data_IF_878862749442
#
_entry.id   IF_878862749442
#
_cell.length_a   1.000
_cell.length_b   1.000
_cell.length_c   1.000
_cell.angle_alpha   90.00
_cell.angle_beta   90.00
_cell.angle_gamma   90.00
#
_symmetry.space_group_name_H-M   'P 1'
#
loop_
_entity.id
_entity.type
_entity.pdbx_description
1 polymer ?
#
# COMPACT_ATOMS: atom_id res chain seq x y z
N UNK A 1 12.67 28.22 35.19
CA UNK A 1 11.21 27.40 35.68
C UNK A 1 11.13 26.66 34.58
N UNK A 2 11.67 25.37 34.17
CA UNK A 2 11.26 24.43 32.93
C UNK A 2 10.15 24.13 32.73
N UNK A 3 9.09 24.85 32.28
CA UNK A 3 8.10 24.87 32.13
C UNK A 3 8.31 23.10 30.86
N UNK A 4 7.93 22.42 30.88
CA UNK A 4 7.99 21.08 29.86
C UNK A 4 6.16 20.95 29.78
N UNK A 5 5.66 21.78 28.89
CA UNK A 5 4.64 21.56 28.14
C UNK A 5 4.13 19.85 28.10
N UNK A 6 3.31 19.47 29.14
CA UNK A 6 2.68 18.69 29.02
C UNK A 6 2.11 18.19 27.61
N UNK A 7 2.25 16.93 27.29
CA UNK A 7 1.87 16.65 25.99
C UNK A 7 0.32 16.72 25.55
N UNK A 8 -0.13 17.17 25.03
CA UNK A 8 -1.71 17.34 24.36
C UNK A 8 -2.12 15.98 24.41
N UNK A 9 -3.63 15.91 24.34
CA UNK A 9 -4.57 14.58 24.00
C UNK A 9 -3.96 14.52 22.47
N UNK A 10 -3.90 15.47 22.10
CA UNK A 10 -3.72 15.06 20.30
C UNK A 10 -2.25 14.94 19.99
N UNK A 11 -1.16 14.91 20.95
CA UNK A 11 -0.12 15.29 20.46
C UNK A 11 0.33 16.54 19.87
N UNK A 12 -0.23 17.19 19.76
CA UNK A 12 0.04 18.71 19.03
C UNK A 12 0.61 19.52 20.17
N UNK A 13 1.86 19.89 20.09
CA UNK A 13 2.09 21.26 20.59
C UNK A 13 1.79 22.37 19.36
N UNK A 14 1.11 23.77 20.61
CA UNK A 14 0.96 24.53 19.57
C UNK A 14 1.87 25.79 20.10
N UNK A 15 2.94 26.67 18.99
CA UNK A 15 3.11 27.16 19.68
C UNK A 15 3.06 28.71 18.21
N UNK A 16 2.97 29.53 19.63
CA UNK A 16 2.23 30.74 18.54
C UNK A 16 3.87 31.98 18.14
N UNK A 17 3.85 32.17 16.52
CA UNK A 17 5.07 32.89 15.71
C UNK A 17 4.69 33.63 15.34
N UNK A 18 5.76 34.72 15.25
CA UNK A 18 5.04 35.77 13.74
C UNK A 18 5.60 34.81 12.78
N UNK A 19 4.87 35.40 11.98
CA UNK A 19 4.94 34.49 10.28
C UNK A 19 4.96 35.98 9.49
N UNK A 20 5.81 35.64 8.37
CA UNK A 20 5.86 36.89 7.08
C UNK A 20 4.56 36.14 6.11
N UNK A 21 4.24 36.92 5.75
CA UNK A 21 2.68 36.36 4.43
C UNK A 21 2.68 37.65 3.72
N UNK A 22 2.84 37.68 2.53
CA UNK A 22 2.68 39.09 1.39
C UNK A 22 2.95 40.33 1.93
N UNK A 23 4.17 40.22 2.75
CA UNK A 23 4.69 41.55 2.99
C UNK A 23 4.30 41.67 4.16
N UNK A 24 3.27 41.20 5.09
CA UNK A 24 2.47 41.77 6.48
C UNK A 24 3.12 40.84 7.14
N UNK A 25 3.34 40.76 9.15
CA UNK A 25 3.87 40.40 9.91
C UNK A 25 2.34 39.98 10.56
N UNK A 26 1.77 38.68 10.49
CA UNK A 26 0.53 38.67 11.40
C UNK A 26 0.94 37.09 12.39
N UNK A 27 0.85 36.59 13.48
CA UNK A 27 0.58 35.72 14.37
C UNK A 27 -0.06 34.22 14.18
N UNK A 28 0.56 33.66 13.86
CA UNK A 28 0.59 32.44 13.42
C UNK A 28 0.81 30.71 14.58
N UNK A 29 0.12 30.14 14.49
CA UNK A 29 0.27 29.26 15.25
C UNK A 29 1.43 27.64 14.46
N UNK A 30 2.62 28.08 14.83
CA UNK A 30 3.45 26.51 14.29
C UNK A 30 2.88 25.46 15.49
N UNK A 31 2.57 23.89 14.62
CA UNK A 31 2.06 22.83 15.09
C UNK A 31 3.49 21.95 15.11
N UNK A 32 3.73 21.07 16.42
CA UNK A 32 4.79 20.49 16.41
C UNK A 32 3.94 18.98 17.09
N UNK A 33 4.53 18.04 16.63
CA UNK A 33 4.35 16.67 17.76
C UNK A 33 5.06 16.98 18.87
N UNK A 34 4.63 16.27 19.91
CA UNK A 34 5.21 16.30 21.21
C UNK A 34 6.52 15.46 20.97
N UNK A 35 7.99 15.73 21.66
CA UNK A 35 9.24 14.39 21.83
C UNK A 35 9.12 13.10 21.32
N UNK A 36 8.02 12.49 21.80
CA UNK A 36 7.89 11.15 21.75
C UNK A 36 7.09 10.79 20.31
N UNK A 37 6.65 11.46 19.32
CA UNK A 37 5.73 11.37 18.44
C UNK A 37 6.68 12.09 17.28
N UNK A 38 6.31 11.64 15.95
CA UNK A 38 6.52 11.96 14.71
C UNK A 38 5.28 12.14 13.87
N UNK A 39 5.99 13.55 13.29
CA UNK A 39 4.81 13.50 12.01
C UNK A 39 4.68 12.74 10.98
N UNK A 40 3.57 12.19 10.42
CA UNK A 40 3.65 11.23 9.48
C UNK A 40 1.96 11.46 9.08
N UNK A 41 2.15 11.28 7.51
CA UNK A 41 0.73 11.10 7.03
C UNK A 41 -0.85 11.97 7.83
N UNK A 42 -0.13 13.41 8.37
CA UNK A 42 -1.27 14.33 8.95
C UNK A 42 -1.63 14.08 9.96
N UNK A 43 -0.74 13.18 10.92
CA UNK A 43 -0.81 12.66 12.41
C UNK A 43 0.55 12.47 13.42
N UNK A 44 0.47 12.99 14.53
CA UNK A 44 1.41 12.58 15.39
C UNK A 44 1.53 11.04 15.74
N UNK A 45 2.33 10.41 15.37
CA UNK A 45 2.78 9.14 15.81
C UNK A 45 3.63 9.14 16.48
N UNK A 46 3.32 8.04 17.77
CA UNK A 46 4.72 7.51 18.19
C UNK A 46 5.85 7.36 18.10
N UNK A 47 7.53 7.46 18.38
CA UNK A 47 8.64 7.08 17.51
C UNK A 47 8.99 6.02 18.02
N UNK A 48 8.30 5.32 19.25
CA UNK A 48 8.09 3.43 19.66
C UNK A 48 7.39 2.49 18.53
N UNK A 49 6.42 3.08 17.73
CA UNK A 49 5.93 2.23 17.26
C UNK A 49 6.24 2.43 15.57
N UNK A 50 6.40 1.42 14.86
CA UNK A 50 6.54 1.28 13.68
C UNK A 50 5.36 2.07 12.54
N UNK A 51 5.04 3.00 12.00
CA UNK A 51 4.01 3.39 11.20
C UNK A 51 3.34 2.24 9.87
N UNK A 52 4.25 1.38 9.60
CA UNK A 52 3.64 0.52 8.50
C UNK A 52 2.59 -0.47 9.37
N UNK A 53 2.90 -0.60 10.61
CA UNK A 53 1.92 -1.65 11.81
C UNK A 53 0.87 -0.75 12.17
N UNK A 54 0.53 0.39 11.69
CA UNK A 54 -0.85 1.02 11.47
C UNK A 54 -1.85 1.05 10.79
N UNK A 55 -1.57 0.34 9.46
CA UNK A 55 -2.89 -0.16 8.30
C UNK A 55 -3.25 1.43 7.79
N UNK A 56 -2.02 2.06 7.19
CA UNK A 56 -2.10 3.31 6.68
C UNK A 56 -2.35 3.01 5.18
N UNK A 57 -1.68 1.71 4.78
CA UNK A 57 -1.36 1.38 3.10
C UNK A 57 -2.38 0.21 3.30
N UNK A 58 -3.03 0.43 1.82
CA UNK A 58 -4.18 -1.16 1.29
C UNK A 58 -3.23 -2.30 1.23
N UNK A 59 -2.20 -2.12 0.70
CA UNK A 59 -1.55 -3.49 0.49
C UNK A 59 -0.03 -3.19 1.18
N UNK A 60 0.89 -2.41 0.64
CA UNK A 60 2.30 -2.31 0.70
C UNK A 60 2.95 -1.13 1.59
N UNK A 61 3.32 -1.45 2.61
CA UNK A 61 3.91 -0.20 3.27
C UNK A 61 5.41 0.37 3.47
N UNK A 62 5.99 1.16 3.17
CA UNK A 62 7.73 1.09 3.39
C UNK A 62 7.94 2.43 4.24
N UNK A 63 8.55 2.45 5.04
CA UNK A 63 9.10 4.07 5.68
C UNK A 63 10.37 4.66 4.79
N UNK A 64 10.58 5.38 4.45
CA UNK A 64 11.61 6.13 3.54
C UNK A 64 11.72 7.68 3.98
N UNK A 65 12.84 8.51 4.82
CA UNK A 65 12.88 9.67 5.45
C UNK A 65 11.71 10.06 5.99
N UNK A 66 11.56 9.48 7.19
CA UNK A 66 10.13 9.56 8.19
C UNK A 66 9.13 9.53 7.35
N UNK A 67 8.86 9.44 6.21
CA UNK A 67 7.29 9.24 5.55
C UNK A 67 6.86 7.92 5.06
N UNK A 68 6.07 7.72 4.92
CA UNK A 68 5.03 6.47 5.11
C UNK A 68 4.91 6.56 3.32
N UNK A 69 5.01 5.86 2.58
CA UNK A 69 4.95 5.16 1.31
C UNK A 69 3.85 4.10 1.05
N UNK A 70 2.94 4.08 0.44
CA UNK A 70 2.18 3.29 0.06
C UNK A 70 2.55 2.77 -1.61
N UNK A 71 2.57 1.25 -1.51
CA UNK A 71 3.21 0.75 -3.10
C UNK A 71 1.68 -0.71 -2.95
N UNK A 72 1.74 -1.52 -4.06
CA UNK A 72 1.09 -2.31 -4.21
C UNK A 72 1.81 -3.74 -4.13
N UNK A 73 1.00 -4.85 -4.18
CA UNK A 73 2.08 -6.07 -4.18
C UNK A 73 2.30 -6.00 -5.67
N UNK A 74 2.97 -7.02 -5.91
CA UNK A 74 2.87 -7.81 -7.09
C UNK A 74 1.60 -8.39 -7.40
N UNK A 75 1.81 -8.45 -8.87
CA UNK A 75 0.40 -8.54 -9.56
C UNK A 75 -0.87 -6.97 -9.31
N UNK A 76 -0.81 -5.78 -9.00
CA UNK A 76 -1.23 -5.15 -8.95
C UNK A 76 -0.61 -3.54 -8.82
N UNK A 77 -1.95 -2.97 -9.64
CA UNK A 77 -1.04 -1.36 -10.57
C UNK A 77 -1.43 -0.47 -9.24
N UNK A 78 -0.77 0.57 -9.46
CA UNK A 78 -1.30 1.88 -8.51
C UNK A 78 -1.56 2.53 -9.24
N UNK A 79 -3.40 2.92 -8.80
CA UNK A 79 -4.43 4.15 -9.19
C UNK A 79 -4.01 5.24 -8.49
N UNK A 80 -3.24 6.48 -9.06
CA UNK A 80 -2.66 7.68 -8.31
C UNK A 80 -4.45 8.40 -7.81
N UNK A 81 -5.22 8.45 -8.46
CA UNK A 81 -6.62 8.95 -8.22
C UNK A 81 -7.20 8.36 -7.14
N UNK A 82 -7.40 7.33 -6.96
CA UNK A 82 -7.84 6.99 -5.71
C UNK A 82 -7.35 6.72 -4.37
N UNK A 83 -6.03 6.55 -4.99
CA UNK A 83 -5.09 7.39 -3.55
C UNK A 83 -5.16 8.34 -3.20
N UNK A 84 -5.73 9.66 -3.88
CA UNK A 84 -5.37 10.65 -3.51
C UNK A 84 -7.26 11.36 -3.29
N UNK A 85 -7.97 10.58 -3.28
CA UNK A 85 -9.18 10.76 -3.32
C UNK A 85 -9.40 9.83 -2.10
N UNK A 86 -8.44 9.46 -1.19
CA UNK A 86 -8.55 8.23 -0.24
C UNK A 86 -9.82 6.99 -0.41
N UNK A 87 -10.07 7.00 -1.85
CA UNK A 87 -11.13 5.51 -2.37
C UNK A 87 -9.93 3.81 -2.17
N UNK A 88 -10.70 3.40 -2.16
CA UNK A 88 -10.31 1.81 -2.41
C UNK A 88 -10.62 1.49 -3.45
N UNK A 89 -10.56 0.12 -4.18
CA UNK A 89 -9.30 -0.12 -4.27
C UNK A 89 -8.10 1.13 -5.05
N UNK A 90 -7.26 1.56 -4.75
CA UNK A 90 -6.33 2.25 -5.37
C UNK A 90 -4.68 0.71 -5.55
N UNK A 91 -5.29 -0.09 -5.60
CA UNK A 91 -4.16 -1.25 -5.87
C UNK A 91 -5.25 -2.15 -6.96
N UNK A 92 -4.79 -1.47 -8.31
CA UNK A 92 -5.97 -2.38 -8.80
C UNK A 92 -5.35 -3.99 -9.55
N UNK A 93 -5.97 -4.90 -9.51
CA UNK A 93 -5.88 -6.43 -9.30
C UNK A 93 -5.26 -5.64 -11.44
N UNK A 94 -3.75 -6.38 -11.77
CA UNK A 94 -3.82 -6.65 -13.25
C UNK A 94 -4.49 -7.92 -13.51
N UNK A 95 -5.32 -7.78 -14.70
CA UNK A 95 -5.61 -8.72 -15.39
C UNK A 95 -4.69 -9.26 -16.49
N UNK A 96 -3.93 -10.52 -15.58
CA UNK A 96 -2.79 -11.00 -16.93
C UNK A 96 -3.37 -11.33 -18.21
N UNK A 97 -4.99 -12.18 -17.87
CA UNK A 97 -5.45 -12.96 -18.70
C UNK A 97 -6.27 -12.12 -20.43
N UNK A 98 -6.40 -10.74 -20.26
CA UNK A 98 -6.16 -9.93 -21.28
C UNK A 98 -4.69 -9.63 -22.12
N UNK A 99 -4.00 -10.09 -21.29
CA UNK A 99 -2.75 -9.62 -22.51
C UNK A 99 -2.56 -11.65 -22.74
N UNK A 100 -2.79 -11.95 -24.12
CA UNK A 100 -2.69 -13.12 -24.93
C UNK A 100 -2.89 -14.21 -24.27
N UNK A 101 -4.24 -14.04 -23.70
CA UNK A 101 -4.78 -15.15 -22.86
C UNK A 101 -3.60 -15.49 -21.43
N UNK A 102 -2.85 -14.89 -20.84
CA UNK A 102 -1.68 -14.62 -19.97
C UNK A 102 -0.86 -16.27 -20.34
N UNK A 103 -0.96 -16.21 -21.62
CA UNK A 103 0.21 -17.26 -22.50
C UNK A 103 -0.16 -18.84 -21.87
N UNK A 104 -1.98 -18.76 -21.80
CA UNK A 104 -2.53 -20.10 -21.44
C UNK A 104 -2.45 -20.65 -22.99
N UNK A 105 -2.36 -22.08 -22.89
CA UNK A 105 -2.93 -22.50 -24.36
C UNK A 105 -4.21 -22.66 -23.98
N UNK A 106 -5.32 -23.04 -22.86
CA UNK A 106 -6.81 -23.05 -23.17
C UNK A 106 -7.29 -21.89 -22.51
N UNK A 107 -7.46 -21.96 -21.26
CA UNK A 107 -8.02 -21.02 -20.58
C UNK A 107 -7.30 -20.77 -19.37
N UNK A 108 -7.73 -18.83 -19.48
CA UNK A 108 -6.80 -17.99 -18.13
C UNK A 108 -7.63 -17.77 -17.22
N UNK A 109 -7.82 -18.26 -15.95
CA UNK A 109 -8.43 -17.47 -15.33
C UNK A 109 -7.56 -16.37 -14.20
N UNK A 110 -8.23 -15.29 -14.19
CA UNK A 110 -7.59 -14.07 -13.22
C UNK A 110 -7.88 -14.26 -11.67
N UNK A 111 -6.46 -14.48 -11.21
CA UNK A 111 -6.99 -14.42 -9.73
C UNK A 111 -6.11 -13.17 -8.86
N UNK A 112 -6.90 -12.65 -7.96
CA UNK A 112 -6.39 -11.53 -6.81
C UNK A 112 -4.97 -11.44 -7.19
N UNK A 113 -3.57 -10.66 -7.68
CA UNK A 113 -2.55 -10.54 -7.81
C UNK A 113 -1.61 -11.60 -8.54
N UNK A 114 -2.82 -12.24 -9.65
CA UNK A 114 -1.87 -13.23 -10.45
C UNK A 114 -2.76 -14.35 -10.90
N UNK A 115 -2.65 -15.44 -12.04
CA UNK A 115 -3.84 -15.78 -12.62
C UNK A 115 -2.93 -17.38 -13.10
N UNK A 116 -3.64 -18.32 -12.68
CA UNK A 116 -3.75 -19.74 -13.63
C UNK A 116 -3.92 -19.74 -14.96
N UNK A 117 -3.63 -21.05 -15.17
CA UNK A 117 -4.37 -21.70 -16.71
C UNK A 117 -5.35 -22.85 -16.39
N UNK A 118 -6.33 -23.01 -17.07
CA UNK A 118 -7.00 -24.44 -16.74
C UNK A 118 -7.17 -24.86 -17.71
N UNK A 119 -7.27 -26.15 -18.05
CA UNK A 119 -7.41 -27.38 -19.04
C UNK A 119 -8.92 -27.78 -19.33
N UNK A 120 -9.41 -28.12 -20.42
CA UNK A 120 -10.31 -28.95 -20.76
C UNK A 120 -9.91 -30.41 -20.57
N UNK A 121 -11.29 -31.01 -19.62
CA UNK A 121 -10.94 -32.01 -19.34
C UNK A 121 -11.07 -33.27 -20.66
N UNK A 122 -10.04 -34.49 -20.39
CA UNK A 122 -9.42 -35.00 -19.69
C UNK A 122 -8.12 -34.40 -19.37
N UNK A 123 -7.39 -33.23 -20.41
CA UNK A 123 -6.66 -32.98 -20.07
C UNK A 123 -6.18 -31.96 -18.53
N UNK A 124 -4.68 -31.81 -18.26
CA UNK A 124 -4.69 -31.34 -17.32
C UNK A 124 -3.36 -30.33 -17.41
N UNK A 125 -2.95 -29.46 -16.44
CA UNK A 125 -1.57 -28.36 -16.61
C UNK A 125 -0.48 -28.58 -16.60
N UNK A 126 0.34 -28.65 -17.42
CA UNK A 126 1.71 -29.12 -17.48
C UNK A 126 2.54 -28.71 -16.79
N UNK A 127 3.73 -29.02 -16.30
CA UNK A 127 5.13 -28.70 -15.69
C UNK A 127 5.36 -26.71 -15.75
N UNK A 128 4.93 -26.34 -17.30
CA UNK A 128 5.19 -25.40 -17.47
C UNK A 128 3.90 -24.31 -16.68
N UNK A 129 2.63 -24.42 -16.31
CA UNK A 129 1.70 -24.03 -15.84
C UNK A 129 1.02 -23.22 -16.88
N UNK A 130 1.46 -23.53 -18.09
CA UNK A 130 0.85 -22.76 -19.11
C UNK A 130 0.44 -23.91 -20.17
N UNK A 131 1.05 -25.03 -20.41
CA UNK A 131 0.34 -25.84 -21.68
C UNK A 131 -0.61 -27.02 -21.12
N UNK A 132 -1.27 -27.84 -22.10
CA UNK A 132 -2.06 -28.55 -21.58
C UNK A 132 -1.83 -29.97 -21.86
N UNK A 133 -2.02 -31.11 -21.11
CA UNK A 133 -0.96 -32.44 -21.46
C UNK A 133 -2.37 -33.10 -20.74
N UNK A 134 -1.76 -34.51 -21.66
CA UNK A 134 -2.76 -35.68 -20.86
C UNK A 134 -2.05 -36.07 -19.45
N UNK A 135 -3.32 -36.57 -18.70
CA UNK A 135 -2.31 -36.91 -17.04
C UNK A 135 -1.60 -37.87 -17.62
N UNK A 136 -1.05 -38.12 -16.59
CA UNK A 136 0.13 -39.09 -16.75
C UNK A 136 -0.74 -40.65 -15.99
N UNK A 137 -0.74 -41.72 -16.96
CA UNK A 137 -1.41 -42.50 -16.10
C UNK A 137 -0.03 -43.16 -15.18
N UNK A 138 -0.83 -42.94 -13.66
CA UNK A 138 -0.44 -43.76 -12.37
C UNK A 138 -0.02 -44.89 -12.26
N UNK A 139 0.78 -45.56 -12.68
CA UNK A 139 1.59 -47.09 -12.58
C UNK A 139 1.48 -46.95 -11.34
N UNK A 140 0.60 -47.74 -10.57
CA UNK A 140 0.22 -48.02 -9.27
C UNK A 140 1.24 -49.54 -9.24
N UNK A 141 2.07 -49.71 -8.43
CA UNK A 141 2.77 -51.21 -8.38
C UNK A 141 2.52 -51.95 -8.21
#
# INVERSE_FOLDING_TARGET
ADTRLECPTDRLLRTRQTCHINGADIECIKLQCCDTHVYIAGRCIPKAVDPCSLKLCEQACEVRADRVWCTCHRGFEFHPENYRRKTQPYCIDIDECENHNGGCEQRCVNDPGTFHCECLPPMVVGADGKKCEPPVPIAIP
#
